data_IF_815789951594
#
_entry.id   IF_815789951594
#
_cell.length_a   1.000
_cell.length_b   1.000
_cell.length_c   1.000
_cell.angle_alpha   90.00
_cell.angle_beta   90.00
_cell.angle_gamma   90.00
#
_symmetry.space_group_name_H-M   'P 1'
#
loop_
_entity.id
_entity.type
_entity.pdbx_description
1 polymer ?
#
# COMPACT_ATOMS: atom_id res chain seq x y z
N UNK A 1 -3.46 15.04 12.58
CA UNK A 1 -2.70 15.24 11.18
C UNK A 1 -3.95 14.71 11.10
N UNK A 2 -4.38 13.26 10.34
CA UNK A 2 -5.40 13.25 9.46
C UNK A 2 -7.10 13.61 10.36
N UNK A 3 -7.13 13.66 11.19
CA UNK A 3 -8.21 14.33 11.68
C UNK A 3 -8.17 15.81 11.69
N UNK A 4 -7.83 16.42 11.51
CA UNK A 4 -7.15 17.79 11.59
C UNK A 4 -7.53 18.24 10.27
N UNK A 5 -7.04 17.36 9.46
CA UNK A 5 -6.95 17.85 7.90
C UNK A 5 -8.71 17.59 7.70
N UNK A 6 -9.10 16.45 8.11
CA UNK A 6 -10.56 15.97 7.57
C UNK A 6 -11.65 17.02 8.21
N UNK A 7 -11.55 17.78 9.64
CA UNK A 7 -12.45 18.02 10.22
C UNK A 7 -12.31 19.91 10.30
N UNK A 8 -11.16 20.03 10.19
CA UNK A 8 -11.02 21.88 9.82
C UNK A 8 -10.71 22.13 8.47
N UNK A 9 -10.06 21.61 7.73
CA UNK A 9 -9.74 21.85 6.56
C UNK A 9 -10.95 21.17 5.33
N UNK A 10 -11.75 20.39 5.52
CA UNK A 10 -13.03 19.45 5.12
C UNK A 10 -12.55 18.88 4.20
N UNK A 11 -11.11 18.28 4.02
CA UNK A 11 -10.55 17.09 3.33
C UNK A 11 -10.84 15.68 3.04
N UNK A 12 -12.17 15.35 2.76
CA UNK A 12 -12.96 14.27 2.81
C UNK A 12 -12.24 13.20 1.73
N UNK A 13 -12.16 11.93 2.44
CA UNK A 13 -11.57 10.83 1.83
C UNK A 13 -10.33 10.48 1.79
N UNK A 14 -9.50 11.95 2.88
CA UNK A 14 -8.53 11.65 3.47
C UNK A 14 -8.13 10.31 4.42
N UNK A 15 -7.40 9.43 3.55
CA UNK A 15 -6.79 8.40 4.81
C UNK A 15 -5.37 8.33 5.31
N UNK A 16 -5.23 7.67 5.91
CA UNK A 16 -4.20 7.42 6.35
C UNK A 16 -3.22 5.84 6.73
N UNK A 17 -2.06 5.65 6.94
CA UNK A 17 -1.43 4.66 7.16
C UNK A 17 -0.22 4.95 7.39
N UNK A 18 0.05 4.79 9.15
CA UNK A 18 1.34 5.28 9.73
C UNK A 18 1.30 6.86 9.20
N UNK A 19 2.57 7.14 8.66
CA UNK A 19 3.25 8.17 7.40
C UNK A 19 2.71 8.56 6.46
N UNK A 20 2.04 7.33 5.65
CA UNK A 20 1.09 7.66 4.23
C UNK A 20 0.19 8.25 4.26
N UNK A 21 -0.25 9.71 4.02
CA UNK A 21 -1.60 10.11 3.38
C UNK A 21 -2.04 9.48 1.41
N UNK A 22 -2.99 9.26 1.74
CA UNK A 22 -3.88 9.30 0.28
C UNK A 22 -5.15 9.39 0.34
N UNK A 23 -5.95 9.63 -1.01
CA UNK A 23 -6.97 10.09 -0.78
C UNK A 23 -7.29 10.61 -2.49
N UNK A 24 -8.45 11.11 -2.75
CA UNK A 24 -9.17 11.32 -3.92
C UNK A 24 -9.38 12.67 -4.12
N UNK A 25 -9.32 12.85 -5.14
CA UNK A 25 -10.31 14.33 -6.04
C UNK A 25 -10.69 14.53 -7.15
N UNK A 26 -11.20 14.91 -7.58
CA UNK A 26 -12.09 15.02 -9.02
C UNK A 26 -11.09 15.37 -9.94
N UNK A 27 -10.56 14.88 -11.06
CA UNK A 27 -9.78 15.08 -12.23
C UNK A 27 -9.53 16.71 -12.60
N UNK A 28 -11.14 17.55 -12.43
CA UNK A 28 -11.09 19.01 -12.87
C UNK A 28 -10.79 19.82 -11.55
N UNK A 29 -10.39 19.20 -9.95
CA UNK A 29 -10.28 19.96 -9.20
C UNK A 29 -8.43 20.08 -8.81
N UNK A 30 -7.54 20.85 -10.20
CA UNK A 30 -6.22 20.76 -9.86
C UNK A 30 -6.16 22.33 -9.59
N UNK A 31 -5.13 22.33 -8.55
CA UNK A 31 -4.26 23.63 -8.47
C UNK A 31 -2.77 23.64 -8.89
N UNK A 32 -1.94 24.55 -9.20
CA UNK A 32 -0.61 24.62 -9.10
C UNK A 32 0.02 25.00 -8.09
N UNK A 33 0.60 24.16 -7.55
CA UNK A 33 1.38 24.07 -6.23
C UNK A 33 2.99 23.54 -6.66
N UNK A 34 4.04 24.56 -6.40
CA UNK A 34 5.43 24.55 -6.49
C UNK A 34 5.63 23.70 -7.78
N UNK A 35 4.70 24.46 -8.80
CA UNK A 35 5.24 24.37 -10.35
C UNK A 35 4.49 23.24 -11.11
N UNK A 36 4.05 22.08 -9.83
CA UNK A 36 3.25 21.09 -10.49
C UNK A 36 1.38 21.13 -10.64
N UNK A 37 1.01 20.83 -10.94
CA UNK A 37 -0.38 20.86 -11.41
C UNK A 37 -0.84 19.31 -10.05
N UNK A 38 -1.63 19.71 -8.95
CA UNK A 38 -1.80 18.92 -7.91
C UNK A 38 -3.22 18.55 -7.40
N UNK A 39 -3.99 17.53 -7.28
CA UNK A 39 -5.10 17.95 -6.61
C UNK A 39 -5.33 18.72 -5.36
N UNK A 40 -6.36 20.14 -5.05
CA UNK A 40 -6.44 20.44 -4.28
C UNK A 40 -6.36 20.12 -2.80
N UNK A 41 -7.06 19.09 -2.70
CA UNK A 41 -7.38 18.24 -1.67
C UNK A 41 -5.82 17.77 -0.92
N UNK A 42 -5.20 17.58 -1.80
CA UNK A 42 -3.49 17.51 -1.76
C UNK A 42 -2.79 18.34 -0.95
N UNK A 43 -3.21 19.52 -1.75
CA UNK A 43 -2.78 21.03 -1.56
C UNK A 43 -2.88 21.40 0.03
N UNK A 44 -4.28 21.15 -0.13
CA UNK A 44 -4.94 21.96 1.51
C UNK A 44 -4.11 21.58 2.70
N UNK A 45 -3.51 19.82 2.28
CA UNK A 45 -2.66 18.38 3.60
C UNK A 45 -1.72 19.27 3.41
N UNK A 46 -0.88 19.58 2.31
CA UNK A 46 0.81 20.04 2.21
C UNK A 46 0.55 21.96 2.65
N UNK A 47 -0.10 22.54 2.62
CA UNK A 47 -0.12 23.98 3.13
C UNK A 47 -0.60 23.42 4.71
N UNK A 48 -1.14 22.84 5.37
CA UNK A 48 -0.99 22.27 6.48
C UNK A 48 0.16 22.12 7.29
N UNK A 49 0.62 20.98 6.67
CA UNK A 49 2.55 20.55 6.94
C UNK A 49 3.10 21.81 7.16
N UNK A 50 3.16 22.92 5.78
CA UNK A 50 3.73 23.94 5.67
C UNK A 50 3.57 24.60 7.21
N UNK A 51 1.90 24.84 7.50
CA UNK A 51 2.01 25.81 8.61
C UNK A 51 2.27 25.29 9.94
N UNK A 52 2.18 24.00 10.33
CA UNK A 52 2.79 23.13 11.26
C UNK A 52 4.22 22.67 11.09
N UNK A 53 5.36 23.31 10.67
CA UNK A 53 6.34 22.93 9.99
C UNK A 53 6.98 21.25 9.63
N UNK A 54 6.05 20.49 9.21
CA UNK A 54 5.95 18.87 9.24
C UNK A 54 6.90 19.05 7.96
N UNK A 55 7.82 18.13 7.89
CA UNK A 55 8.59 18.12 6.72
C UNK A 55 8.14 16.82 6.13
N UNK A 56 7.85 17.04 4.67
CA UNK A 56 7.68 16.21 3.65
C UNK A 56 8.67 16.19 2.60
N UNK A 57 8.32 15.35 1.47
CA UNK A 57 9.56 15.60 0.51
C UNK A 57 8.35 15.69 -0.79
N UNK A 58 8.63 17.06 -1.38
CA UNK A 58 7.97 17.07 -2.93
C UNK A 58 7.86 16.25 -3.69
N UNK A 59 8.98 15.47 -4.00
CA UNK A 59 9.42 14.28 -5.00
C UNK A 59 8.41 13.53 -4.99
N UNK A 60 8.35 12.88 -3.70
CA UNK A 60 7.06 11.82 -3.18
C UNK A 60 6.06 12.15 -3.43
N UNK A 61 5.48 13.62 -3.49
CA UNK A 61 3.68 13.55 -3.27
C UNK A 61 3.62 13.34 -4.96
N UNK A 62 2.93 12.41 -5.34
CA UNK A 62 2.73 11.69 -6.32
C UNK A 62 1.03 12.18 -6.52
N UNK A 63 0.15 12.18 -7.24
CA UNK A 63 -0.94 12.15 -7.88
C UNK A 63 -1.34 11.68 -9.36
N UNK A 64 -2.47 10.92 -9.31
CA UNK A 64 -2.40 10.07 -11.06
C UNK A 64 -3.77 9.16 -10.82
N UNK A 65 -4.22 8.43 -11.72
CA UNK A 65 -5.27 7.73 -12.09
C UNK A 65 -4.37 6.60 -11.68
N UNK A 66 -3.35 6.62 -11.56
CA UNK A 66 -2.39 4.83 -11.30
C UNK A 66 -1.67 5.17 -10.35
N UNK A 67 -1.79 5.01 -9.15
CA UNK A 67 -0.78 5.15 -7.86
C UNK A 67 -0.28 3.95 -7.05
N UNK A 68 0.96 3.87 -6.68
CA UNK A 68 1.44 2.94 -5.76
C UNK A 68 0.65 3.48 -4.29
N UNK A 69 0.05 2.96 -3.70
CA UNK A 69 -0.67 3.25 -2.47
C UNK A 69 -0.46 2.16 -1.17
N UNK A 70 0.52 2.42 -0.10
CA UNK A 70 0.92 1.34 0.91
C UNK A 70 1.17 0.09 0.52
N UNK A 71 2.01 0.29 -0.48
CA UNK A 71 2.77 -0.79 -1.46
C UNK A 71 1.70 -1.46 -2.60
N UNK A 72 0.67 -1.39 -2.48
CA UNK A 72 -0.08 -2.11 -3.39
C UNK A 72 -0.54 -1.10 -5.17
N UNK A 73 -0.40 -1.45 -6.18
CA UNK A 73 -1.07 -0.90 -7.17
C UNK A 73 -2.09 -0.95 -7.66
N UNK A 74 -2.94 0.32 -7.01
CA UNK A 74 -4.24 1.42 -7.67
C UNK A 74 -4.55 2.00 -8.29
N UNK A 75 -4.96 1.25 -9.66
CA UNK A 75 -5.62 1.84 -10.73
C UNK A 75 -7.05 2.25 -10.63
N UNK A 76 -7.63 3.73 -10.51
CA UNK A 76 -9.27 3.93 -9.99
C UNK A 76 -9.52 4.35 -11.48
N UNK A 77 -8.89 3.95 -12.49
CA UNK A 77 -9.60 3.93 -14.40
C UNK A 77 -10.44 2.91 -14.67
N UNK A 78 -9.69 1.51 -14.12
CA UNK A 78 -10.43 0.01 -14.17
C UNK A 78 -11.19 0.22 -13.00
N UNK A 79 -10.95 0.66 -11.75
CA UNK A 79 -11.15 0.02 -10.32
C UNK A 79 -11.15 -0.98 -9.96
N UNK A 80 -9.67 -1.23 -9.82
CA UNK A 80 -8.84 -2.16 -9.33
C UNK A 80 -7.50 -1.98 -8.47
N UNK A 81 -6.91 -2.99 -7.69
CA UNK A 81 -6.50 -2.69 -6.18
C UNK A 81 -5.61 -4.42 -6.98
N UNK A 82 -3.88 -3.86 -7.18
CA UNK A 82 -3.53 -5.31 -7.28
C UNK A 82 -2.03 -5.20 -6.46
N UNK A 83 -1.12 -6.38 -6.48
CA UNK A 83 0.47 -6.50 -6.32
C UNK A 83 1.03 -5.15 -7.65
N UNK A 84 2.34 -4.80 -7.24
CA UNK A 84 3.00 -3.94 -8.25
C UNK A 84 3.83 -5.17 -8.92
N UNK A 85 3.79 -5.27 -10.19
CA UNK A 85 4.95 -6.05 -10.82
C UNK A 85 5.82 -6.50 -10.30
N UNK A 86 6.95 -5.96 -9.44
CA UNK A 86 8.31 -6.25 -8.94
C UNK A 86 7.49 -6.85 -7.73
N UNK A 87 6.60 -6.72 -6.96
CA UNK A 87 6.31 -7.54 -5.73
C UNK A 87 5.55 -8.68 -6.27
N UNK A 88 4.83 -9.16 -7.05
CA UNK A 88 4.68 -10.16 -8.04
C UNK A 88 6.12 -11.21 -8.14
N UNK A 89 7.05 -11.00 -9.23
CA UNK A 89 7.96 -11.36 -9.08
C UNK A 89 9.04 -12.16 -8.03
N UNK A 90 9.01 -11.12 -7.02
CA UNK A 90 9.39 -11.44 -5.56
C UNK A 90 8.67 -12.31 -4.69
N UNK A 91 7.18 -12.09 -4.71
CA UNK A 91 6.62 -13.29 -4.28
C UNK A 91 6.69 -14.36 -5.06
N UNK A 92 6.76 -14.81 -6.18
CA UNK A 92 7.07 -16.09 -7.03
C UNK A 92 8.88 -16.16 -6.72
N UNK A 93 9.68 -15.53 -7.00
CA UNK A 93 10.61 -15.97 -6.63
C UNK A 93 10.82 -16.55 -4.97
N UNK A 94 10.32 -16.25 -4.04
CA UNK A 94 10.34 -16.49 -2.30
C UNK A 94 9.57 -17.88 -2.20
N UNK A 95 8.26 -17.93 -3.25
CA UNK A 95 7.69 -19.21 -3.69
C UNK A 95 8.76 -20.89 -3.95
N UNK A 96 9.08 -20.24 -5.14
CA UNK A 96 10.17 -21.18 -5.85
C UNK A 96 11.46 -21.45 -5.24
N UNK A 97 11.96 -20.38 -3.80
CA UNK A 97 13.01 -20.83 -3.03
C UNK A 97 12.53 -22.34 -2.07
N UNK A 98 11.59 -21.51 -2.22
CA UNK A 98 10.78 -22.50 -0.69
C UNK A 98 10.70 -23.60 -1.12
N UNK A 99 9.83 -23.95 -2.63
CA UNK A 99 9.81 -25.41 -3.05
C UNK A 99 11.45 -26.10 -3.53
N UNK A 100 12.07 -25.09 -3.58
CA UNK A 100 13.26 -26.26 -3.90
C UNK A 100 14.31 -26.45 -2.93
N UNK A 101 13.93 -25.75 -1.71
CA UNK A 101 14.30 -26.32 -0.07
C UNK A 101 14.69 -27.87 0.17
N UNK A 102 15.67 -28.22 0.34
CA UNK A 102 15.90 -29.95 0.47
C UNK A 102 15.26 -30.74 1.05
N UNK A 103 14.32 -31.50 0.73
CA UNK A 103 13.54 -32.79 1.27
C UNK A 103 11.90 -32.08 1.47
N UNK A 104 11.64 -30.61 1.23
CA UNK A 104 10.23 -29.69 1.58
C UNK A 104 10.39 -29.87 3.01
N UNK A 105 11.53 -29.76 4.20
CA UNK A 105 11.92 -29.98 5.45
C UNK A 105 12.02 -28.18 5.80
N UNK A 106 11.56 -27.27 5.28
CA UNK A 106 11.83 -25.90 5.75
C UNK A 106 11.77 -25.80 6.93
N UNK A 107 13.08 -24.79 7.95
CA UNK A 107 12.68 -25.01 9.19
C UNK A 107 11.70 -23.99 9.55
N UNK A 108 10.88 -24.12 10.61
CA UNK A 108 9.67 -23.30 11.26
C UNK A 108 9.94 -21.44 10.64
N UNK A 109 11.30 -21.13 10.56
CA UNK A 109 11.26 -19.87 10.09
C UNK A 109 11.13 -19.33 8.78
N UNK A 110 11.48 -20.55 8.21
CA UNK A 110 11.13 -20.27 6.76
C UNK A 110 9.66 -20.54 6.03
N UNK A 111 9.11 -21.05 6.89
CA UNK A 111 7.21 -21.40 6.62
C UNK A 111 6.69 -19.73 7.00
N UNK A 112 7.16 -19.74 8.15
CA UNK A 112 6.88 -17.95 9.08
C UNK A 112 6.76 -17.02 8.20
N UNK A 113 7.92 -16.58 7.45
CA UNK A 113 8.48 -15.85 6.39
C UNK A 113 7.97 -15.94 5.33
N UNK A 114 7.55 -17.13 4.33
CA UNK A 114 6.29 -17.27 3.34
C UNK A 114 5.31 -17.09 3.19
N UNK A 115 4.70 -17.60 4.83
CA UNK A 115 3.26 -17.30 5.03
C UNK A 115 3.05 -16.11 5.53
N UNK A 116 3.92 -15.00 6.14
CA UNK A 116 3.88 -13.72 6.06
C UNK A 116 4.07 -12.62 4.67
N UNK A 117 4.91 -13.27 3.55
CA UNK A 117 4.73 -12.79 2.62
C UNK A 117 3.55 -12.95 1.80
N UNK A 118 2.56 -14.34 1.74
CA UNK A 118 1.64 -14.49 1.15
C UNK A 118 0.39 -13.52 1.69
N UNK A 119 0.72 -13.76 3.59
CA UNK A 119 -0.86 -12.89 4.16
C UNK A 119 -0.47 -11.39 3.26
N UNK A 120 0.53 -11.22 2.95
CA UNK A 120 0.66 -9.82 2.69
C UNK A 120 0.04 -9.83 1.22
N UNK A 121 -0.26 -10.93 0.05
CA UNK A 121 -0.41 -10.41 -1.26
C UNK A 121 -2.35 -10.96 -1.35
N UNK A 122 -2.52 -11.36 -0.38
CA UNK A 122 -3.92 -12.30 0.02
C UNK A 122 -5.08 -10.61 0.62
N UNK A 123 -4.29 -9.42 0.57
CA UNK A 123 -4.90 -8.11 1.27
C UNK A 123 -5.57 -7.61 -0.35
N UNK A 124 -5.18 -8.15 -1.44
CA UNK A 124 -5.75 -7.65 -3.23
C UNK A 124 -6.40 -9.09 -4.02
N UNK A 125 -6.08 -10.55 -3.07
CA UNK A 125 -6.93 -11.88 -3.27
C UNK A 125 -7.23 -12.18 -2.18
N UNK A 126 -8.60 -11.70 -1.64
CA UNK A 126 -9.02 -12.62 -0.54
C UNK A 126 -9.81 -14.11 -0.45
N UNK A 127 -9.93 -14.27 -1.77
CA UNK A 127 -10.41 -15.80 -2.45
C UNK A 127 -9.59 -16.30 -1.76
N UNK A 128 -8.03 -16.64 -1.67
CA UNK A 128 -7.03 -16.99 -1.85
C UNK A 128 -6.48 -17.40 -0.33
N UNK A 129 -7.04 -17.26 0.58
CA UNK A 129 -6.84 -17.01 1.69
C UNK A 129 -7.05 -18.09 2.55
N UNK A 130 -8.19 -19.06 2.08
CA UNK A 130 -7.95 -20.86 2.52
C UNK A 130 -6.71 -21.41 1.90
N UNK A 131 -6.51 -20.86 1.13
CA UNK A 131 -4.87 -21.77 0.27
C UNK A 131 -3.83 -21.98 1.84
N UNK A 132 -3.67 -20.61 2.77
CA UNK A 132 -2.87 -20.59 3.91
C UNK A 132 -3.36 -21.34 5.13
N UNK A 133 -4.45 -22.04 5.32
CA UNK A 133 -4.95 -22.68 6.00
C UNK A 133 -4.07 -24.32 6.32
N UNK A 134 -3.68 -24.66 5.56
CA UNK A 134 -3.20 -26.24 5.41
C UNK A 134 -1.52 -25.27 6.15
N UNK A 135 -0.70 -24.23 5.79
CA UNK A 135 0.65 -23.56 6.00
C UNK A 135 0.32 -23.38 7.66
N UNK A 136 -1.37 -22.71 8.26
CA UNK A 136 -1.42 -22.57 9.80
C UNK A 136 -0.47 -24.22 9.80
N UNK A 137 -1.71 -24.86 9.73
CA UNK A 137 -1.83 -26.18 10.38
C UNK A 137 -0.23 -26.81 10.85
N UNK A 138 0.25 -26.68 9.44
CA UNK A 138 1.68 -27.30 9.60
C UNK A 138 3.00 -26.85 10.31
N UNK A 139 2.58 -25.53 10.64
CA UNK A 139 3.18 -24.55 11.81
C UNK A 139 2.55 -24.84 13.44
N UNK A 140 1.40 -24.73 13.12
CA UNK A 140 0.93 -24.93 14.67
C UNK A 140 1.43 -25.93 15.56
N UNK A 141 1.72 -25.41 17.09
CA UNK A 141 2.34 -26.40 18.08
C UNK A 141 3.69 -26.30 17.65
N UNK A 142 4.34 -25.69 17.00
CA UNK A 142 5.69 -26.16 16.73
C UNK A 142 6.84 -24.66 16.88
#
# INVERSE_FOLDING_TARGET
MCWLASEKLGIHGLHVYMDNFFGWDLKRNLALFHGVHRPKCQIQLLVLWDYISCPYDDAKQDSGVQLKIIGFWVDIAVGSISLTPDSIQVLVAEIKKFLDSPQRQAVLRTWQQLAGSLNWSLNVLPWARPALNEMYRKMSGK
#
